data_IF_811640933174
#
_entry.id   IF_811640933174
#
_cell.length_a   1.000
_cell.length_b   1.000
_cell.length_c   1.000
_cell.angle_alpha   90.00
_cell.angle_beta   90.00
_cell.angle_gamma   90.00
#
_symmetry.space_group_name_H-M   'P 1'
#
loop_
_entity.id
_entity.type
_entity.pdbx_description
1 polymer ?
#
# COMPACT_ATOMS: atom_id res chain seq x y z
N UNK A 1 -0.02 3.01 28.61
CA UNK A 1 0.06 2.28 27.29
C UNK A 1 1.56 2.57 26.39
N UNK A 2 1.89 3.76 26.26
CA UNK A 2 3.40 3.68 25.33
C UNK A 2 4.77 3.42 26.31
N UNK A 3 4.81 3.57 27.64
CA UNK A 3 6.16 3.41 28.25
C UNK A 3 5.94 1.47 28.79
N UNK A 4 4.73 0.82 28.45
CA UNK A 4 4.30 -0.33 28.41
C UNK A 4 5.10 -1.14 27.27
N UNK A 5 4.14 -0.50 26.21
CA UNK A 5 5.17 -0.82 24.91
C UNK A 5 6.77 -0.64 24.97
N UNK A 6 7.15 0.35 25.40
CA UNK A 6 8.55 0.82 24.78
C UNK A 6 9.59 -0.49 26.00
N UNK A 7 8.71 -0.64 27.20
CA UNK A 7 8.93 -1.50 27.92
C UNK A 7 9.58 -2.96 27.45
N UNK A 8 8.13 -3.22 26.47
CA UNK A 8 8.19 -4.68 25.59
C UNK A 8 8.83 -4.87 24.47
N UNK A 9 9.23 -3.71 23.87
CA UNK A 9 9.09 -3.52 22.51
C UNK A 9 10.92 -3.78 22.16
N UNK A 10 11.73 -3.16 23.73
CA UNK A 10 13.10 -3.33 23.38
C UNK A 10 13.89 -2.09 23.09
N UNK A 11 13.10 -1.11 22.76
CA UNK A 11 13.29 -0.08 22.19
C UNK A 11 13.89 -0.43 20.72
N UNK A 12 13.31 -0.99 19.39
CA UNK A 12 13.32 -1.77 18.43
C UNK A 12 14.05 -0.06 17.27
N UNK A 13 14.19 1.06 17.47
CA UNK A 13 14.69 1.60 16.57
C UNK A 13 15.35 3.15 17.29
N UNK A 14 15.72 2.60 18.64
CA UNK A 14 16.65 3.27 19.38
C UNK A 14 16.85 4.24 20.39
N UNK A 15 15.05 4.86 20.13
CA UNK A 15 13.80 6.23 20.80
C UNK A 15 13.93 6.05 22.24
N UNK A 16 13.40 6.86 22.67
CA UNK A 16 12.96 6.58 23.66
C UNK A 16 11.13 7.83 24.53
N UNK A 17 10.70 6.78 24.85
CA UNK A 17 9.20 7.47 24.90
C UNK A 17 9.43 8.93 25.88
N UNK A 18 9.20 10.18 25.34
CA UNK A 18 9.23 11.48 26.18
C UNK A 18 7.88 12.29 25.98
N UNK A 19 7.71 12.69 27.86
CA UNK A 19 7.16 13.79 28.15
C UNK A 19 6.81 14.73 27.66
N UNK A 20 6.05 15.64 26.54
CA UNK A 20 6.13 17.10 26.23
C UNK A 20 5.22 17.98 26.97
N UNK A 21 5.81 19.34 27.68
CA UNK A 21 4.38 20.08 28.11
C UNK A 21 3.83 20.97 27.10
N UNK A 22 2.75 21.49 27.59
CA UNK A 22 2.29 22.13 26.49
C UNK A 22 2.51 23.41 25.78
N UNK A 23 3.91 23.87 26.77
CA UNK A 23 4.32 24.86 26.70
C UNK A 23 5.19 24.59 25.73
N UNK A 24 5.95 23.49 25.42
CA UNK A 24 7.56 23.06 24.31
C UNK A 24 6.41 22.44 23.39
N UNK A 25 5.06 22.21 22.98
CA UNK A 25 4.79 22.13 22.15
C UNK A 25 4.07 23.23 21.41
N UNK A 26 3.47 24.30 22.21
CA UNK A 26 2.87 25.49 21.74
C UNK A 26 4.18 26.68 20.93
N UNK A 27 5.56 26.18 21.37
CA UNK A 27 6.79 26.39 20.70
C UNK A 27 6.93 26.16 19.45
N UNK A 28 7.13 24.60 19.96
CA UNK A 28 7.38 23.46 18.50
C UNK A 28 6.67 23.73 17.38
N UNK A 29 5.60 23.84 17.47
CA UNK A 29 4.23 24.01 16.91
C UNK A 29 3.12 24.83 16.78
N UNK A 30 3.81 26.25 16.31
CA UNK A 30 2.95 27.49 16.83
C UNK A 30 1.52 27.34 16.10
N UNK A 31 1.53 26.83 14.98
CA UNK A 31 0.43 27.01 13.98
C UNK A 31 -0.62 25.51 14.33
N UNK A 32 -0.17 25.07 15.61
CA UNK A 32 -0.73 23.85 15.99
C UNK A 32 -2.13 24.71 16.79
N UNK A 33 -3.50 23.88 17.34
CA UNK A 33 -4.00 24.48 17.82
C UNK A 33 -3.78 24.32 19.41
N UNK A 34 -4.33 25.86 20.17
CA UNK A 34 -3.95 25.56 21.68
C UNK A 34 -4.49 25.22 22.57
N UNK A 35 -6.02 25.00 22.23
CA UNK A 35 -7.29 25.08 23.05
C UNK A 35 -7.41 23.71 23.62
N UNK A 36 -7.40 23.24 24.38
CA UNK A 36 -7.26 21.77 25.23
C UNK A 36 -6.15 21.15 25.10
N UNK A 37 -4.59 21.61 24.45
CA UNK A 37 -3.48 21.20 24.60
C UNK A 37 -2.80 20.98 26.00
N UNK A 38 -2.88 19.68 26.62
CA UNK A 38 -2.37 19.12 27.58
C UNK A 38 -0.89 19.18 27.94
N UNK A 39 -0.50 18.51 26.55
CA UNK A 39 1.05 17.76 26.33
C UNK A 39 0.61 17.22 25.46
N UNK A 40 2.14 16.35 25.20
CA UNK A 40 2.20 14.92 24.39
C UNK A 40 3.28 14.11 24.44
N UNK A 41 2.86 13.28 23.94
CA UNK A 41 4.41 11.81 24.27
C UNK A 41 4.46 11.54 23.17
N UNK A 42 6.26 11.93 22.72
CA UNK A 42 7.42 11.56 21.67
C UNK A 42 7.59 10.56 21.72
N UNK A 43 7.32 9.36 20.70
CA UNK A 43 7.83 8.07 20.41
C UNK A 43 8.72 8.38 19.35
N UNK A 44 9.54 7.01 19.00
CA UNK A 44 9.81 6.80 17.56
C UNK A 44 9.30 5.76 16.83
N UNK A 45 8.66 5.91 15.59
CA UNK A 45 8.08 4.81 14.61
C UNK A 45 8.84 4.53 13.35
N UNK A 46 8.48 4.00 13.27
CA UNK A 46 9.07 3.50 11.27
C UNK A 46 7.74 4.04 10.35
N UNK A 47 8.13 4.37 9.29
CA UNK A 47 6.96 4.37 8.35
C UNK A 47 7.81 4.11 6.77
N UNK A 48 6.94 3.18 6.27
CA UNK A 48 7.04 2.47 5.25
C UNK A 48 6.59 3.85 3.53
N UNK A 49 8.01 4.63 3.49
CA UNK A 49 7.14 5.52 2.13
C UNK A 49 6.75 5.17 1.03
N UNK A 50 6.90 3.77 0.48
CA UNK A 50 5.95 3.63 -0.47
C UNK A 50 5.60 1.98 -0.36
N UNK A 51 4.32 1.94 -0.41
CA UNK A 51 4.29 0.43 0.86
C UNK A 51 3.50 -0.19 -0.77
N UNK A 52 3.20 0.08 -1.91
CA UNK A 52 2.68 0.14 -3.19
C UNK A 52 4.82 -1.05 -3.53
N UNK A 53 5.33 -0.16 -3.44
CA UNK A 53 7.03 -0.85 -3.87
C UNK A 53 7.07 -2.34 -3.31
N UNK A 54 6.80 -1.81 -1.49
CA UNK A 54 7.22 -3.26 -0.51
C UNK A 54 6.27 -4.31 -1.37
N UNK A 55 4.90 -4.31 -1.91
CA UNK A 55 4.36 -5.50 -2.45
C UNK A 55 5.15 -6.21 -3.99
N UNK A 56 5.23 -4.98 -4.88
CA UNK A 56 6.15 -5.49 -5.94
C UNK A 56 7.04 -6.17 -5.86
N UNK A 57 8.26 -5.69 -4.89
CA UNK A 57 9.13 -6.24 -4.62
C UNK A 57 9.45 -7.66 -3.95
N UNK A 58 8.49 -7.45 -3.05
CA UNK A 58 8.03 -9.04 -2.38
C UNK A 58 7.38 -10.20 -3.43
N UNK A 59 6.46 -9.63 -5.04
CA UNK A 59 6.41 -10.20 -6.06
C UNK A 59 7.59 -10.72 -7.02
N UNK A 60 8.32 -9.55 -7.20
CA UNK A 60 9.86 -10.29 -7.85
C UNK A 60 9.90 -11.08 -7.00
N UNK A 61 11.01 -10.77 -5.68
CA UNK A 61 11.58 -12.24 -5.09
C UNK A 61 10.80 -13.35 -5.05
N UNK A 62 9.34 -13.45 -5.29
CA UNK A 62 8.83 -14.77 -4.88
C UNK A 62 9.08 -15.41 -6.39
N UNK A 63 9.49 -14.14 -7.41
CA UNK A 63 8.69 -14.79 -9.11
C UNK A 63 10.60 -15.43 -8.94
N UNK A 64 11.83 -14.73 -8.67
CA UNK A 64 12.80 -15.25 -9.05
C UNK A 64 13.34 -16.65 -7.82
N UNK A 65 12.29 -16.76 -7.24
CA UNK A 65 12.38 -17.92 -5.93
C UNK A 65 11.38 -19.18 -6.89
N UNK A 66 11.31 -19.22 -8.11
CA UNK A 66 10.29 -20.01 -9.06
C UNK A 66 8.97 -19.62 -8.73
N UNK A 67 7.96 -19.00 -7.90
CA UNK A 67 6.78 -18.46 -8.44
C UNK A 67 6.51 -18.01 -9.70
N UNK A 68 5.21 -18.71 -9.99
CA UNK A 68 4.51 -17.58 -11.53
C UNK A 68 3.68 -17.12 -10.62
N UNK A 69 3.26 -15.41 -11.59
CA UNK A 69 2.68 -14.72 -11.50
C UNK A 69 1.96 -14.28 -12.51
N UNK A 70 0.51 -13.75 -12.67
CA UNK A 70 -0.37 -14.09 -13.41
C UNK A 70 -1.14 -12.55 -12.89
N UNK A 71 -0.62 -11.31 -13.92
CA UNK A 71 -0.85 -10.05 -13.14
C UNK A 71 -2.59 -9.72 -14.47
N UNK A 72 -3.22 -9.09 -14.09
CA UNK A 72 -4.52 -8.62 -14.71
C UNK A 72 -5.26 -9.16 -14.90
N UNK A 73 -5.35 -10.72 -14.40
CA UNK A 73 -6.01 -11.49 -14.38
C UNK A 73 -6.96 -12.28 -13.11
N UNK A 74 -8.64 -12.10 -13.09
CA UNK A 74 -8.72 -12.44 -11.80
C UNK A 74 -9.47 -13.59 -11.52
N UNK A 75 -9.37 -13.94 -10.37
CA UNK A 75 -10.09 -15.30 -10.38
C UNK A 75 -11.64 -15.52 -9.81
N UNK A 76 -12.78 -15.67 -10.79
CA UNK A 76 -13.86 -15.51 -10.62
C UNK A 76 -14.54 -16.68 -10.09
N UNK A 77 -13.91 -17.75 -9.56
CA UNK A 77 -14.10 -18.94 -9.10
C UNK A 77 -13.87 -20.19 -8.29
N UNK A 78 -13.96 -20.55 -7.45
CA UNK A 78 -12.90 -22.18 -6.86
C UNK A 78 -13.53 -23.10 -7.47
N UNK A 79 -12.92 -23.98 -8.08
CA UNK A 79 -12.87 -25.50 -8.34
C UNK A 79 -13.10 -26.41 -7.39
N UNK A 80 -14.92 -27.11 -7.72
CA UNK A 80 -14.90 -27.87 -6.63
C UNK A 80 -14.68 -29.50 -7.42
N UNK A 81 -14.16 -30.58 -6.70
CA UNK A 81 -14.41 -32.08 -6.93
C UNK A 81 -15.64 -32.48 -5.61
N UNK A 82 -16.39 -32.62 -6.28
CA UNK A 82 -17.26 -33.04 -4.77
C UNK A 82 -17.01 -32.11 -4.04
N UNK A 83 -16.67 -32.44 -2.71
CA UNK A 83 -16.67 -31.58 -1.25
C UNK A 83 -15.26 -30.96 -1.20
N UNK A 84 -14.48 -30.90 -2.05
CA UNK A 84 -13.12 -30.53 -2.01
C UNK A 84 -12.81 -29.02 -2.88
N UNK A 85 -11.81 -28.08 -2.25
CA UNK A 85 -11.50 -26.98 -3.72
C UNK A 85 -10.11 -27.81 -4.13
N UNK A 86 -10.13 -27.73 -5.27
CA UNK A 86 -9.16 -28.19 -6.45
C UNK A 86 -8.62 -27.45 -7.33
N UNK A 87 -9.04 -26.16 -7.32
CA UNK A 87 -8.88 -25.35 -8.40
C UNK A 87 -9.23 -24.02 -8.71
N UNK A 88 -8.93 -22.97 -9.44
CA UNK A 88 -9.70 -21.73 -9.56
C UNK A 88 -9.63 -21.81 -11.27
N UNK A 89 -10.67 -20.83 -11.37
CA UNK A 89 -11.12 -20.34 -12.87
C UNK A 89 -10.58 -19.00 -12.95
N UNK A 90 -10.21 -18.53 -14.05
CA UNK A 90 -9.56 -17.40 -14.14
C UNK A 90 -10.23 -16.38 -15.02
N UNK A 91 -10.54 -14.75 -15.14
CA UNK A 91 -11.16 -14.25 -15.82
C UNK A 91 -10.79 -14.59 -17.49
N UNK A 92 -9.72 -15.17 -17.94
CA UNK A 92 -9.55 -15.43 -19.29
C UNK A 92 -9.66 -16.45 -19.91
N UNK A 93 -10.51 -17.18 -18.68
CA UNK A 93 -10.73 -18.82 -19.60
C UNK A 93 -9.95 -19.69 -18.73
N UNK A 94 -9.20 -19.38 -18.23
CA UNK A 94 -7.94 -20.64 -17.91
C UNK A 94 -8.65 -21.21 -16.36
N UNK A 95 -8.25 -22.49 -16.60
CA UNK A 95 -8.33 -23.17 -15.13
C UNK A 95 -7.34 -23.73 -14.36
N UNK A 96 -6.81 -23.20 -13.22
CA UNK A 96 -5.55 -23.90 -13.20
C UNK A 96 -6.02 -24.71 -11.65
N UNK A 97 -4.93 -25.70 -11.66
CA UNK A 97 -5.39 -27.05 -10.11
C UNK A 97 -4.01 -26.55 -9.29
N UNK A 98 -4.38 -26.85 -8.15
CA UNK A 98 -3.34 -27.18 -7.37
C UNK A 98 -3.98 -28.35 -6.25
N UNK A 99 -3.08 -29.00 -5.25
CA UNK A 99 -3.51 -29.92 -4.21
C UNK A 99 -4.01 -29.05 -2.80
N UNK A 100 -4.06 -27.64 -3.08
CA UNK A 100 -4.25 -26.90 -1.87
C UNK A 100 -4.39 -25.62 -2.65
N UNK A 101 -5.59 -24.44 -2.06
CA UNK A 101 -5.44 -23.47 -2.54
C UNK A 101 -5.84 -22.03 -1.26
N UNK A 102 -4.59 -21.08 -1.31
CA UNK A 102 -4.64 -19.98 -0.31
C UNK A 102 -5.27 -19.02 -1.19
N UNK A 103 -6.60 -18.56 -0.55
CA UNK A 103 -7.11 -17.27 -0.83
C UNK A 103 -6.89 -16.38 0.17
N UNK A 104 -6.03 -15.63 -0.41
CA UNK A 104 -5.32 -14.05 0.24
C UNK A 104 -5.84 -13.17 -0.44
N UNK A 105 -7.19 -13.02 -0.87
CA UNK A 105 -7.90 -11.86 -1.31
C UNK A 105 -8.41 -10.54 -0.87
N UNK A 106 -7.96 -10.65 0.60
CA UNK A 106 -8.15 -9.52 0.96
C UNK A 106 -9.73 -9.01 1.29
N UNK A 107 -10.24 -8.08 1.11
CA UNK A 107 -11.27 -7.72 0.99
C UNK A 107 -12.81 -8.63 0.17
N UNK A 108 -12.11 -8.70 -0.76
CA UNK A 108 -12.74 -9.86 -1.73
C UNK A 108 -12.99 -11.63 -1.28
N UNK A 109 -12.30 -11.65 -0.27
CA UNK A 109 -12.38 -13.48 0.30
C UNK A 109 -13.82 -13.65 0.14
N UNK A 110 -15.09 -12.65 0.61
CA UNK A 110 -16.26 -13.17 0.67
C UNK A 110 -16.86 -13.33 -0.46
N UNK A 111 -16.13 -12.64 -1.53
CA UNK A 111 -17.29 -12.47 -2.50
C UNK A 111 -16.44 -13.75 -3.66
N UNK A 112 -15.09 -13.88 -3.31
CA UNK A 112 -14.85 -15.28 -3.86
C UNK A 112 -15.68 -16.30 -3.58
N UNK A 113 -15.91 -16.82 -2.12
CA UNK A 113 -16.52 -17.64 -1.24
C UNK A 113 -18.29 -18.01 -2.27
N UNK A 114 -18.86 -16.30 -1.88
CA UNK A 114 -19.91 -16.52 -2.18
C UNK A 114 -20.04 -17.06 -4.35
N UNK A 115 -19.53 -16.44 -4.92
CA UNK A 115 -19.27 -17.26 -6.46
C UNK A 115 -18.93 -18.42 -6.65
N UNK A 116 -18.24 -19.02 -5.55
CA UNK A 116 -17.98 -19.89 -5.13
C UNK A 116 -19.07 -21.36 -5.33
N UNK A 117 -20.21 -20.70 -4.76
CA UNK A 117 -21.22 -21.86 -4.37
C UNK A 117 -20.98 -22.26 -2.28
N UNK A 118 -19.98 -21.49 -1.97
CA UNK A 118 -19.81 -21.66 -0.52
C UNK A 118 -21.06 -21.41 0.20
N UNK A 119 -21.44 -22.48 0.83
CA UNK A 119 -22.02 -23.04 2.03
C UNK A 119 -21.45 -21.39 3.63
N UNK A 120 -20.10 -21.29 3.68
CA UNK A 120 -19.75 -20.47 4.53
C UNK A 120 -20.49 -19.15 4.57
N UNK A 121 -20.54 -18.82 6.03
CA UNK A 121 -21.41 -17.20 6.47
C UNK A 121 -20.24 -16.46 5.85
N UNK A 122 -20.47 -15.05 5.66
CA UNK A 122 -19.47 -13.94 5.49
C UNK A 122 -18.71 -13.85 6.85
N UNK A 123 -17.50 -13.65 6.28
CA UNK A 123 -16.35 -13.89 6.97
C UNK A 123 -16.00 -12.84 7.69
N UNK A 124 -16.27 -11.37 7.00
CA UNK A 124 -15.47 -10.01 7.02
C UNK A 124 -16.46 -9.55 7.62
N UNK A 125 -16.06 -8.32 8.01
CA UNK A 125 -16.63 -6.81 8.35
C UNK A 125 -15.61 -6.20 8.12
N UNK A 126 -16.50 -5.51 6.54
CA UNK A 126 -15.32 -4.30 5.99
C UNK A 126 -15.72 -2.79 6.16
N UNK A 127 -14.76 -2.28 6.37
CA UNK A 127 -14.63 -0.65 6.76
C UNK A 127 -13.61 -0.08 5.99
N UNK A 128 -13.90 1.44 5.17
CA UNK A 128 -13.51 2.51 4.60
C UNK A 128 -13.13 3.19 5.50
N UNK A 129 -11.47 3.66 4.93
CA UNK A 129 -10.53 4.84 5.69
C UNK A 129 -10.40 5.24 4.54
N UNK A 130 -10.52 6.61 4.70
CA UNK A 130 -9.87 7.67 3.62
C UNK A 130 -8.82 8.42 4.17
N UNK A 131 -7.72 9.31 3.15
CA UNK A 131 -6.93 9.96 3.37
C UNK A 131 -7.11 11.20 2.41
N UNK A 132 -6.25 12.01 2.83
CA UNK A 132 -5.84 13.07 1.73
C UNK A 132 -4.62 13.77 2.10
N UNK A 133 -4.29 13.82 0.95
CA UNK A 133 -2.79 15.14 0.63
C UNK A 133 -3.19 16.24 0.86
N UNK A 134 -2.41 16.70 1.59
CA UNK A 134 -2.46 18.10 1.41
C UNK A 134 -0.74 18.79 1.19
N UNK A 135 -0.90 20.50 0.67
CA UNK A 135 0.46 20.97 0.93
C UNK A 135 1.45 21.45 2.34
N UNK A 136 2.09 20.48 2.71
CA UNK A 136 2.98 21.23 3.93
C UNK A 136 3.27 22.53 4.32
N UNK A 137 2.92 23.53 4.35
CA UNK A 137 2.92 25.18 4.66
C UNK A 137 4.06 25.48 5.77
N UNK A 138 4.91 26.22 5.81
CA UNK A 138 6.03 26.60 6.91
C UNK A 138 4.82 27.12 8.08
N UNK A 139 6.08 26.01 9.97
CA UNK A 139 5.30 26.00 10.63
C UNK A 139 4.40 24.99 11.08
N UNK A 140 4.07 24.04 9.74
CA UNK A 140 3.28 22.75 9.86
C UNK A 140 4.59 21.69 10.87
N UNK A 141 3.94 20.38 11.35
CA UNK A 141 4.36 19.64 11.81
C UNK A 141 5.98 19.04 11.22
N UNK A 142 6.93 18.81 11.40
CA UNK A 142 8.21 18.08 10.65
C UNK A 142 7.88 16.65 10.97
N UNK A 143 6.99 16.09 12.17
CA UNK A 143 6.54 14.84 12.61
C UNK A 143 5.64 14.59 12.37
N UNK A 144 5.42 12.96 12.18
CA UNK A 144 4.39 12.83 12.58
C UNK A 144 3.41 12.90 13.46
N UNK A 145 2.03 13.38 13.67
CA UNK A 145 1.16 13.46 14.63
C UNK A 145 0.03 12.49 14.92
N UNK A 146 0.08 12.08 15.84
CA UNK A 146 -1.57 11.09 16.18
C UNK A 146 -1.89 12.20 17.20
N UNK A 147 -3.57 12.04 17.19
CA UNK A 147 -4.68 12.95 17.74
C UNK A 147 -5.32 12.21 17.64
N UNK A 148 -6.72 12.87 18.44
CA UNK A 148 -8.06 12.38 18.47
C UNK A 148 -8.51 13.50 17.70
N UNK A 149 -9.27 13.38 16.77
CA UNK A 149 -10.56 14.26 15.69
C UNK A 149 -11.34 14.54 17.06
N UNK A 150 -11.79 15.90 16.90
CA UNK A 150 -12.23 16.32 17.75
C UNK A 150 -14.40 16.58 17.47
N UNK A 151 -14.00 15.85 16.55
CA UNK A 151 -15.75 15.97 16.05
C UNK A 151 -16.19 14.70 16.71
N UNK A 152 -15.28 13.84 16.73
CA UNK A 152 -16.02 12.41 17.37
C UNK A 152 -15.17 11.42 17.99
N UNK A 153 -13.75 11.75 18.52
CA UNK A 153 -13.08 11.45 19.10
C UNK A 153 -11.82 10.44 18.81
N UNK A 154 -12.19 10.21 17.21
CA UNK A 154 -11.17 8.86 16.38
C UNK A 154 -9.69 9.03 16.62
N UNK A 155 -8.95 8.00 16.53
CA UNK A 155 -7.38 8.06 15.93
C UNK A 155 -7.34 9.18 14.85
N UNK A 156 -6.50 10.10 14.73
CA UNK A 156 -6.36 11.27 13.71
C UNK A 156 -4.57 11.76 13.43
N UNK A 157 -4.59 10.74 11.89
CA UNK A 157 -2.94 11.38 11.76
C UNK A 157 -2.78 12.55 11.46
N UNK A 158 -1.83 13.55 11.31
CA UNK A 158 -1.13 14.32 10.24
C UNK A 158 0.41 13.63 10.10
N UNK A 159 1.04 12.60 8.95
CA UNK A 159 1.93 12.43 8.73
C UNK A 159 2.75 12.98 7.59
N UNK A 160 3.94 14.39 7.67
CA UNK A 160 4.71 14.73 6.82
C UNK A 160 5.28 13.69 5.77
N UNK A 161 5.03 14.04 4.66
CA UNK A 161 5.78 13.46 3.41
C UNK A 161 5.80 14.17 2.48
N UNK A 162 7.46 13.91 2.09
CA UNK A 162 8.23 15.27 1.44
C UNK A 162 7.55 16.68 1.76
N UNK A 163 7.23 17.46 0.72
CA UNK A 163 6.60 18.51 1.16
C UNK A 163 4.79 18.79 0.88
N UNK A 164 4.10 17.89 1.42
CA UNK A 164 3.06 17.16 1.35
C UNK A 164 2.75 16.87 2.84
N UNK A 165 1.48 16.70 3.38
CA UNK A 165 0.93 16.12 4.84
C UNK A 165 -0.36 15.27 4.38
N UNK A 166 0.00 14.11 4.81
CA UNK A 166 -0.64 12.95 4.79
C UNK A 166 -1.38 13.35 6.21
N UNK A 167 -3.53 13.05 5.74
CA UNK A 167 -4.28 13.76 7.02
C UNK A 167 -5.20 12.62 7.01
N UNK A 168 -5.92 12.06 7.98
CA UNK A 168 -6.54 10.37 8.33
C UNK A 168 -6.40 10.09 9.51
N UNK A 169 -7.40 9.11 9.87
CA UNK A 169 -7.92 8.50 8.58
C UNK A 169 -9.41 8.79 8.96
N UNK A 170 -10.28 8.47 8.25
CA UNK A 170 -11.87 7.70 8.43
C UNK A 170 -12.03 6.21 8.61
N UNK A 171 -13.03 5.99 9.28
CA UNK A 171 -13.12 4.38 9.35
C UNK A 171 -14.68 4.26 9.31
N UNK A 172 -15.39 3.67 8.18
CA UNK A 172 -17.00 4.05 7.83
C UNK A 172 -17.18 2.34 7.09
N UNK A 173 -18.22 1.82 7.96
CA UNK A 173 -18.93 0.48 7.14
C UNK A 173 -19.21 0.42 6.34
N UNK A 174 -18.86 -0.35 4.95
CA UNK A 174 -18.71 -0.53 4.04
C UNK A 174 -18.66 -1.88 3.58
N UNK A 175 -19.78 -2.59 2.90
CA UNK A 175 -20.16 -3.56 1.73
C UNK A 175 -19.55 -3.97 0.57
N UNK A 176 -19.36 -3.04 -0.34
CA UNK A 176 -19.32 -3.14 -1.26
C UNK A 176 -18.19 -3.01 -1.49
N UNK A 177 -16.79 -4.15 -1.85
CA UNK A 177 -15.56 -4.03 -2.08
C UNK A 177 -14.93 -3.24 -3.31
N UNK A 178 -15.89 -3.41 -4.49
CA UNK A 178 -15.26 -2.22 -5.45
C UNK A 178 -15.55 -1.04 -5.54
N UNK A 179 -15.69 -0.23 -4.28
CA UNK A 179 -16.43 1.12 -4.41
C UNK A 179 -14.99 1.30 -3.23
N UNK A 180 -13.91 1.23 -3.27
CA UNK A 180 -12.67 1.71 -2.50
C UNK A 180 -12.02 3.25 -2.26
N UNK A 181 -13.06 4.70 -2.89
CA UNK A 181 -12.76 5.95 -3.16
C UNK A 181 -13.38 6.66 -2.26
N UNK A 182 -12.76 7.69 -2.15
CA UNK A 182 -13.05 8.60 -0.57
C UNK A 182 -14.42 9.57 -1.53
N UNK A 183 -15.45 9.46 -0.24
CA UNK A 183 -16.81 10.03 -0.88
C UNK A 183 -16.23 11.63 -0.56
N UNK A 184 -17.48 12.39 -0.78
CA UNK A 184 -17.00 13.93 -0.46
C UNK A 184 -17.22 14.51 1.17
N UNK A 185 -18.24 13.87 1.73
CA UNK A 185 -18.48 13.76 2.98
C UNK A 185 -17.22 13.21 3.63
N UNK A 186 -16.42 11.90 3.57
CA UNK A 186 -15.04 11.61 4.03
C UNK A 186 -13.80 13.15 3.74
N UNK A 187 -14.18 13.21 2.44
CA UNK A 187 -12.88 14.64 1.82
C UNK A 187 -13.36 16.12 3.04
N UNK A 188 -14.75 16.39 3.19
CA UNK A 188 -15.18 17.33 4.11
C UNK A 188 -14.61 17.16 5.79
N UNK A 189 -15.04 15.99 6.22
CA UNK A 189 -14.98 15.42 7.29
C UNK A 189 -13.01 15.77 7.84
N UNK A 190 -12.16 15.54 6.99
CA UNK A 190 -11.13 15.21 6.89
C UNK A 190 -9.89 16.85 6.51
N UNK A 191 -11.09 17.54 5.68
CA UNK A 191 -10.55 19.04 5.73
C UNK A 191 -10.98 19.73 6.95
N UNK A 192 -11.95 19.66 7.48
CA UNK A 192 -12.42 20.31 8.65
C UNK A 192 -11.50 19.80 9.99
N UNK A 193 -11.23 18.49 10.25
CA UNK A 193 -10.21 17.99 11.21
C UNK A 193 -8.98 18.36 11.08
N UNK A 194 -8.40 18.73 9.96
CA UNK A 194 -7.01 19.00 9.57
C UNK A 194 -6.63 20.75 9.94
N UNK A 195 -7.92 21.66 9.64
CA UNK A 195 -8.33 23.10 9.84
C UNK A 195 -8.28 23.22 11.21
N UNK A 196 -9.23 22.19 12.08
CA UNK A 196 -8.96 22.68 13.60
C UNK A 196 -7.76 22.73 14.11
N UNK A 197 -7.29 21.43 13.59
CA UNK A 197 -5.57 21.16 14.38
C UNK A 197 -4.49 21.89 13.73
N UNK A 198 -4.50 22.83 12.81
CA UNK A 198 -3.63 23.63 11.95
C UNK A 198 -4.57 24.88 11.53
N UNK A 199 -5.43 25.64 12.52
CA UNK A 199 -6.07 26.91 12.05
C UNK A 199 -5.75 28.21 11.24
N UNK A 200 -4.56 28.24 11.40
CA UNK A 200 -4.25 29.05 10.23
C UNK A 200 -3.67 28.38 8.95
N UNK A 201 -3.81 27.31 8.86
CA UNK A 201 -3.96 26.87 7.31
C UNK A 201 -4.94 26.92 6.39
N UNK A 202 -5.88 26.95 6.75
CA UNK A 202 -6.75 27.16 6.28
C UNK A 202 -7.28 26.52 5.08
N UNK A 203 -6.99 25.39 4.69
CA UNK A 203 -7.26 24.24 3.55
C UNK A 203 -8.52 24.20 2.52
N UNK A 204 -8.66 24.64 1.89
CA UNK A 204 -10.09 24.30 0.71
C UNK A 204 -9.54 23.05 -0.06
N UNK A 205 -10.67 22.76 -0.91
CA UNK A 205 -10.73 21.80 -1.40
C UNK A 205 -9.89 21.92 -2.66
N UNK A 206 -9.45 23.14 -3.13
CA UNK A 206 -8.34 23.23 -4.30
C UNK A 206 -6.94 22.69 -4.08
N UNK A 207 -6.92 23.01 -2.43
CA UNK A 207 -5.49 22.36 -1.41
C UNK A 207 -5.40 21.07 -1.85
N UNK A 208 -6.59 20.04 -2.22
CA UNK A 208 -5.87 18.75 -1.68
C UNK A 208 -5.51 18.27 -3.54
N UNK A 209 -3.75 17.44 -2.99
CA UNK A 209 -3.20 17.12 -4.00
C UNK A 209 -3.94 16.02 -4.56
N UNK A 210 -4.03 14.94 -3.73
CA UNK A 210 -4.61 13.51 -3.98
C UNK A 210 -5.61 13.03 -2.76
N UNK A 211 -6.57 12.55 -3.13
CA UNK A 211 -7.20 11.07 -2.15
C UNK A 211 -6.72 10.07 -2.12
N UNK A 212 -6.87 9.25 -1.26
CA UNK A 212 -6.77 7.61 -1.00
C UNK A 212 -7.77 7.24 -0.05
N UNK A 213 -8.24 6.06 -0.54
CA UNK A 213 -9.23 5.28 0.09
C UNK A 213 -8.96 3.90 0.30
N UNK A 214 -8.97 2.84 0.93
CA UNK A 214 -9.33 1.53 1.12
C UNK A 214 -10.08 1.09 2.21
N UNK A 215 -10.20 -0.68 1.44
CA UNK A 215 -11.08 -1.25 2.38
C UNK A 215 -10.02 -2.33 3.06
N UNK A 216 -10.89 -2.19 4.40
CA UNK A 216 -10.17 -3.23 5.68
C UNK A 216 -10.48 -4.33 5.86
N UNK A 217 -10.25 -5.23 5.67
CA UNK A 217 -11.21 -7.09 5.72
C UNK A 217 -10.78 -7.10 7.47
N UNK A 218 -11.50 -6.47 8.25
CA UNK A 218 -11.78 -7.09 9.49
C UNK A 218 -12.05 -8.30 9.80
N UNK A 219 -11.96 -8.87 10.75
CA UNK A 219 -12.58 -10.27 11.03
C UNK A 219 -14.16 -10.33 11.44
N UNK A 220 -14.72 -10.95 10.96
CA UNK A 220 -16.80 -10.60 11.68
C UNK A 220 -16.39 -11.53 13.03
N UNK A 221 -16.57 -11.16 13.99
CA UNK A 221 -17.00 -11.68 15.23
C UNK A 221 -18.42 -12.37 15.20
N UNK A 222 -18.42 -13.61 16.23
CA UNK A 222 -19.71 -14.11 16.09
C UNK A 222 -20.35 -13.56 16.94
N UNK A 223 -21.82 -12.77 17.08
CA UNK A 223 -22.35 -12.29 18.15
C UNK A 223 -23.29 -10.94 17.32
N UNK A 224 -24.07 -10.62 18.52
CA UNK A 224 -25.44 -10.14 18.06
C UNK A 224 -25.56 -8.33 17.65
N UNK A 225 -24.14 -7.84 17.93
CA UNK A 225 -24.25 -6.00 17.64
C UNK A 225 -22.88 -5.90 18.29
N UNK A 226 -21.88 -5.91 17.20
CA UNK A 226 -20.37 -5.15 17.44
C UNK A 226 -20.65 -3.93 17.19
N UNK A 227 -20.01 -2.93 18.09
CA UNK A 227 -19.23 -1.63 17.66
C UNK A 227 -18.58 -1.43 17.09
N UNK A 228 -18.83 -0.15 16.80
CA UNK A 228 -17.74 0.22 15.58
C UNK A 228 -16.29 0.52 15.98
N UNK A 229 -15.69 -0.08 15.91
CA UNK A 229 -14.12 0.49 16.77
C UNK A 229 -13.78 -0.81 17.71
N UNK A 230 -14.97 -1.83 17.66
CA UNK A 230 -14.37 -2.55 18.89
C UNK A 230 -14.21 -3.94 18.23
N UNK A 231 -14.18 -3.94 16.51
CA UNK A 231 -14.06 -5.34 15.75
C UNK A 231 -11.87 -5.24 15.91
N UNK A 232 -11.54 -6.48 15.98
CA UNK A 232 -10.35 -6.98 15.96
C UNK A 232 -9.12 -6.89 14.48
N UNK A 233 -8.34 -6.48 15.14
CA UNK A 233 -7.32 -5.73 13.55
C UNK A 233 -6.40 -7.20 13.55
N UNK A 234 -6.40 -8.55 14.25
CA UNK A 234 -5.76 -9.36 14.32
C UNK A 234 -6.16 -10.42 13.03
N UNK A 235 -4.83 -11.06 12.11
CA UNK A 235 -5.52 -12.22 10.89
C UNK A 235 -5.91 -13.22 11.36
N UNK A 236 -6.47 -13.76 10.56
CA UNK A 236 -6.72 -15.45 11.19
C UNK A 236 -6.77 -15.79 9.80
N UNK A 237 -6.21 -17.35 9.76
CA UNK A 237 -5.62 -18.26 9.28
C UNK A 237 -6.48 -19.53 9.19
N UNK A 238 -7.89 -19.60 8.60
CA UNK A 238 -9.35 -20.68 8.04
C UNK A 238 -8.22 -21.51 7.62
N UNK A 239 -8.14 -22.90 7.83
CA UNK A 239 -7.96 -24.22 7.34
C UNK A 239 -9.06 -24.86 7.23
N UNK A 240 -8.93 -26.08 6.08
CA UNK A 240 -9.65 -27.03 6.00
C UNK A 240 -10.22 -28.01 7.63
N UNK A 241 -9.60 -27.79 8.69
CA UNK A 241 -10.17 -28.57 9.62
C UNK A 241 -11.26 -27.45 10.60
N UNK A 242 -11.03 -26.05 10.25
CA UNK A 242 -11.61 -25.25 11.28
C UNK A 242 -12.89 -25.14 10.89
N UNK A 243 -13.53 -24.82 11.94
CA UNK A 243 -15.22 -24.61 11.69
C UNK A 243 -15.84 -23.52 10.55
N UNK A 244 -14.98 -23.08 10.09
CA UNK A 244 -15.10 -22.06 8.95
C UNK A 244 -14.36 -22.30 7.61
N UNK A 245 -13.69 -23.78 7.80
CA UNK A 245 -13.02 -24.25 6.59
C UNK A 245 -13.81 -24.68 5.58
N UNK A 246 -13.01 -25.18 4.71
CA UNK A 246 -13.57 -25.76 3.37
C UNK A 246 -11.65 -26.49 3.21
N UNK A 247 -12.29 -28.51 2.78
CA UNK A 247 -11.43 -29.07 1.93
C UNK A 247 -10.78 -28.80 0.94
N UNK A 248 -9.23 -28.14 0.92
CA UNK A 248 -8.53 -28.12 -0.09
C UNK A 248 -8.40 -26.61 0.02
N UNK A 249 -8.92 -25.50 0.75
CA UNK A 249 -8.67 -24.32 0.80
C UNK A 249 -8.20 -23.77 2.27
N UNK A 250 -7.15 -22.57 2.37
CA UNK A 250 -7.31 -21.95 3.24
C UNK A 250 -7.50 -20.27 3.06
N UNK A 251 -8.06 -19.78 3.93
CA UNK A 251 -8.79 -18.43 3.52
C UNK A 251 -7.75 -17.59 4.86
N UNK A 252 -7.59 -16.84 3.96
CA UNK A 252 -6.69 -15.61 4.63
C UNK A 252 -7.58 -14.41 5.20
N UNK A 253 -7.77 -13.87 6.45
CA UNK A 253 -8.69 -13.05 7.06
C UNK A 253 -7.79 -12.03 7.77
N UNK A 254 -8.77 -10.50 7.84
CA UNK A 254 -7.66 -9.61 8.60
C UNK A 254 -6.15 -9.44 8.40
N UNK A 255 -5.64 -8.64 9.05
CA UNK A 255 -4.49 -8.66 9.03
C UNK A 255 -3.67 -7.24 8.93
N UNK A 256 -2.79 -6.68 9.11
CA UNK A 256 -1.90 -5.32 8.47
C UNK A 256 -0.63 -5.21 7.85
N UNK A 257 -0.56 -4.61 6.60
CA UNK A 257 0.79 -4.80 5.70
C UNK A 257 2.14 -4.44 7.01
N UNK A 258 2.01 -4.14 8.24
CA UNK A 258 3.16 -3.91 9.03
C UNK A 258 3.09 -5.83 9.64
N UNK A 259 2.58 -6.26 9.48
CA UNK A 259 2.24 -8.22 10.12
C UNK A 259 2.46 -8.90 9.05
N UNK A 260 2.37 -8.86 7.70
CA UNK A 260 2.13 -9.72 6.70
C UNK A 260 3.44 -10.62 6.79
N UNK A 261 4.68 -10.26 6.94
CA UNK A 261 5.40 -11.63 6.65
C UNK A 261 5.30 -12.87 8.01
N UNK A 262 4.96 -12.13 9.29
CA UNK A 262 4.22 -13.27 10.11
C UNK A 262 2.84 -13.78 10.10
N UNK A 263 1.81 -13.64 9.23
CA UNK A 263 0.98 -13.71 8.60
C UNK A 263 1.22 -14.79 7.55
N UNK A 264 2.26 -14.80 6.42
CA UNK A 264 2.97 -15.64 5.40
C UNK A 264 3.48 -16.82 6.29
N UNK A 265 4.43 -16.50 7.50
CA UNK A 265 4.86 -17.18 8.03
C UNK A 265 3.99 -17.98 8.77
N UNK A 266 3.01 -18.38 9.61
CA UNK A 266 2.03 -18.52 9.67
C UNK A 266 1.41 -19.72 9.09
N UNK A 267 0.54 -18.95 7.58
CA UNK A 267 0.09 -19.56 6.18
C UNK A 267 0.98 -20.86 5.65
N UNK A 268 1.74 -20.39 5.49
CA UNK A 268 2.95 -21.31 4.94
C UNK A 268 3.02 -22.75 6.12
N UNK A 269 3.58 -22.42 7.18
CA UNK A 269 3.37 -23.02 7.97
C UNK A 269 2.41 -24.40 8.33
N UNK A 270 0.87 -23.70 8.36
CA UNK A 270 -0.37 -24.70 7.61
C UNK A 270 -0.32 -25.15 6.56
N UNK A 271 0.03 -24.36 5.45
CA UNK A 271 0.12 -25.40 4.10
C UNK A 271 0.95 -26.47 4.43
N UNK A 272 2.09 -26.42 4.82
CA UNK A 272 2.98 -27.37 4.50
C UNK A 272 2.69 -28.61 5.53
N UNK A 273 1.78 -28.40 6.56
CA UNK A 273 1.06 -29.43 7.46
C UNK A 273 0.10 -30.42 6.66
N UNK A 274 -0.55 -29.43 6.28
CA UNK A 274 -1.86 -30.20 5.59
C UNK A 274 -1.15 -31.11 4.06
N UNK A 275 -0.75 -30.46 3.82
CA UNK A 275 0.34 -31.70 2.46
C UNK A 275 1.43 -32.34 2.52
N UNK A 276 1.65 -32.62 4.00
CA UNK A 276 2.48 -33.29 4.59
C UNK A 276 4.21 -32.54 4.08
N UNK A 277 4.02 -32.26 3.92
CA UNK A 277 6.09 -31.67 3.67
C UNK A 277 6.45 -31.07 4.55
N UNK A 278 7.40 -31.95 5.49
CA UNK A 278 8.38 -31.82 6.41
C UNK A 278 9.15 -30.06 5.86
N UNK A 279 9.46 -29.59 6.99
CA UNK A 279 10.06 -28.20 6.75
C UNK A 279 11.48 -27.96 6.64
N UNK A 280 12.43 -27.73 5.26
CA UNK A 280 14.08 -28.29 5.49
C UNK A 280 14.50 -27.26 5.93
N UNK A 281 13.55 -25.83 6.08
CA UNK A 281 15.23 -24.57 5.90
C UNK A 281 13.90 -23.14 6.97
N UNK A 282 14.75 -22.26 7.85
CA UNK A 282 13.93 -21.52 8.41
C UNK A 282 13.79 -20.47 7.02
N UNK A 283 12.61 -19.44 7.41
CA UNK A 283 12.70 -18.22 6.46
C UNK A 283 13.92 -17.39 6.32
N UNK A 284 14.20 -16.69 5.12
CA UNK A 284 15.48 -16.16 4.87
C UNK A 284 14.84 -14.72 4.71
N UNK A 285 13.56 -14.46 5.23
CA UNK A 285 13.09 -13.19 4.95
C UNK A 285 13.35 -12.20 6.18
N UNK A 286 13.85 -13.09 7.44
CA UNK A 286 14.40 -12.00 8.34
C UNK A 286 15.93 -11.83 8.19
N UNK A 287 16.87 -12.09 7.70
CA UNK A 287 18.24 -11.70 7.26
C UNK A 287 19.21 -11.32 6.05
N UNK A 288 17.41 -11.57 5.48
CA UNK A 288 18.79 -10.38 4.01
C UNK A 288 18.53 -8.94 3.84
N UNK A 289 19.43 -8.55 4.40
CA UNK A 289 19.99 -7.07 3.88
C UNK A 289 20.54 -6.85 2.80
N UNK A 290 19.95 -6.54 1.97
CA UNK A 290 20.68 -5.68 1.02
C UNK A 290 21.15 -4.66 0.58
N UNK A 291 22.92 -4.62 -0.12
CA UNK A 291 23.46 -3.19 0.15
C UNK A 291 22.54 -2.17 -0.13
N UNK A 292 22.92 -1.02 0.50
CA UNK A 292 22.39 0.15 0.09
C UNK A 292 23.42 0.79 -1.20
N UNK A 293 22.65 1.23 -2.24
CA UNK A 293 22.83 2.34 -3.44
C UNK A 293 24.01 3.17 -2.76
N UNK A 294 25.21 3.40 -3.28
CA UNK A 294 26.15 4.52 -3.54
C UNK A 294 26.32 5.07 -4.31
N UNK A 295 27.38 5.89 -4.61
CA UNK A 295 27.65 6.85 -5.64
C UNK A 295 28.37 5.78 -6.62
N UNK A 296 29.00 5.07 -6.11
CA UNK A 296 29.82 4.39 -7.09
C UNK A 296 29.35 3.45 -7.85
N UNK A 297 27.68 2.75 -7.36
CA UNK A 297 26.84 2.40 -8.07
C UNK A 297 26.04 3.12 -9.46
N UNK A 298 26.25 4.79 -9.68
CA UNK A 298 25.68 5.35 -10.49
C UNK A 298 26.63 5.11 -11.99
N UNK A 299 25.52 5.11 -12.75
CA UNK A 299 26.10 4.78 -14.46
C UNK A 299 26.55 6.18 -14.70
N UNK A 300 27.96 6.04 -15.71
CA UNK A 300 28.11 7.34 -16.05
C UNK A 300 27.23 7.95 -16.95
N UNK A 301 27.25 9.57 -17.29
CA UNK A 301 26.03 10.31 -17.45
C UNK A 301 25.01 10.37 -16.70
N UNK A 302 23.86 9.73 -15.80
CA UNK A 302 23.32 9.62 -15.29
C UNK A 302 23.39 10.60 -14.57
N UNK A 303 22.48 12.23 -14.51
CA UNK A 303 22.24 12.94 -13.52
C UNK A 303 22.50 12.38 -11.76
N UNK A 304 23.06 13.23 -10.67
CA UNK A 304 22.83 12.68 -9.43
C UNK A 304 21.71 12.67 -8.70
N UNK A 305 20.99 13.66 -9.27
CA UNK A 305 19.34 13.80 -8.75
C UNK A 305 18.65 13.11 -8.93
N UNK A 306 18.66 12.20 -10.01
CA UNK A 306 17.71 11.16 -11.29
C UNK A 306 18.33 9.98 -10.40
N UNK A 307 19.82 9.90 -10.04
CA UNK A 307 20.27 8.46 -9.49
C UNK A 307 19.60 8.42 -7.89
N UNK A 308 19.81 9.87 -7.23
CA UNK A 308 19.24 9.97 -5.44
C UNK A 308 17.64 9.84 -5.93
N UNK A 309 16.53 9.80 -6.67
CA UNK A 309 15.85 9.52 -6.66
C UNK A 309 15.49 8.11 -7.05
N UNK A 310 15.63 7.23 -7.83
CA UNK A 310 15.65 5.93 -8.18
C UNK A 310 16.85 5.63 -7.21
N UNK A 311 17.23 5.81 -6.13
CA UNK A 311 18.00 4.89 -4.73
C UNK A 311 16.84 5.11 -3.77
N UNK A 312 16.17 6.34 -3.80
CA UNK A 312 15.20 6.69 -2.64
C UNK A 312 13.80 5.78 -3.24
N UNK A 313 13.17 5.88 -4.51
CA UNK A 313 11.87 4.36 -4.60
C UNK A 313 12.59 2.95 -4.61
N UNK A 314 13.42 2.83 -5.38
CA UNK A 314 13.31 1.46 -5.79
C UNK A 314 14.73 0.90 -4.71
N UNK A 315 15.31 1.28 -3.61
CA UNK A 315 16.23 1.03 -3.43
C UNK A 315 17.54 0.36 -3.66
N UNK A 316 17.72 -1.00 -2.97
CA UNK A 316 19.07 -1.61 -3.49
C UNK A 316 18.50 -2.57 -5.34
N UNK A 317 17.24 -2.32 -5.31
CA UNK A 317 16.79 -2.96 -6.42
C UNK A 317 16.48 -1.76 -7.44
N UNK A 318 17.36 -0.76 -7.76
CA UNK A 318 17.72 0.31 -8.70
C UNK A 318 18.96 -0.23 -9.12
N UNK A 319 19.81 -1.07 -8.64
CA UNK A 319 20.60 -1.47 -9.34
C UNK A 319 20.67 -2.28 -10.86
N UNK A 320 19.48 -3.21 -10.61
CA UNK A 320 18.45 -3.75 -12.04
C UNK A 320 18.37 -2.18 -13.01
N UNK A 321 17.95 -1.41 -12.81
CA UNK A 321 17.97 -0.28 -13.64
C UNK A 321 18.69 0.79 -14.25
N UNK A 322 19.64 0.60 -13.13
CA UNK A 322 21.36 0.62 -13.73
C UNK A 322 22.32 -0.25 -14.84
N UNK A 323 21.94 -1.47 -13.94
CA UNK A 323 22.18 -2.49 -15.17
C UNK A 323 21.73 -2.12 -16.89
N UNK A 324 20.26 -1.65 -16.74
CA UNK A 324 19.71 -1.72 -18.33
C UNK A 324 20.68 -0.21 -18.94
N UNK A 325 20.69 0.97 -17.74
CA UNK A 325 21.28 2.18 -18.21
C UNK A 325 22.80 1.68 -19.15
N UNK A 326 23.77 0.53 -18.31
CA UNK A 326 25.41 0.46 -19.03
C UNK A 326 24.98 -0.62 -20.44
N UNK A 327 24.05 -0.52 -20.45
CA UNK A 327 23.85 -1.95 -21.83
C UNK A 327 22.81 -0.57 -22.83
N UNK A 328 22.32 0.13 -22.51
CA UNK A 328 21.54 1.37 -23.11
C UNK A 328 21.72 2.47 -22.34
N UNK A 329 22.81 3.28 -23.13
CA UNK A 329 22.69 4.80 -22.25
C UNK A 329 21.98 5.64 -22.42
N UNK A 330 20.82 5.70 -23.35
CA UNK A 330 20.10 6.31 -23.78
C UNK A 330 18.74 6.24 -22.85
N UNK A 331 18.59 5.29 -21.90
CA UNK A 331 17.67 4.76 -20.77
C UNK A 331 17.84 5.77 -19.67
N UNK A 332 19.14 6.67 -19.65
CA UNK A 332 19.23 7.30 -18.19
C UNK A 332 18.45 9.09 -18.74
N UNK A 333 18.00 8.83 -19.89
CA UNK A 333 17.67 10.17 -20.42
C UNK A 333 15.95 10.52 -19.35
N UNK A 334 15.64 11.42 -19.19
CA UNK A 334 14.46 11.48 -18.46
C UNK A 334 13.20 11.08 -19.49
N UNK A 335 11.99 10.31 -18.97
CA UNK A 335 10.83 10.18 -19.80
C UNK A 335 10.63 11.12 -20.87
N UNK A 336 10.00 12.55 -19.47
CA UNK A 336 9.56 13.38 -20.15
C UNK A 336 10.50 14.94 -19.29
N UNK A 337 10.59 15.55 -20.19
CA UNK A 337 11.81 17.06 -19.46
C UNK A 337 11.45 17.13 -18.64
N UNK A 338 11.92 17.81 -17.71
CA UNK A 338 11.31 18.00 -16.25
C UNK A 338 10.32 17.54 -15.35
N UNK A 339 10.21 16.07 -15.76
CA UNK A 339 9.97 15.17 -14.57
C UNK A 339 11.08 14.46 -14.34
N UNK A 340 11.40 13.76 -13.27
CA UNK A 340 12.37 13.24 -12.34
C UNK A 340 12.19 11.60 -12.68
N UNK A 341 11.62 11.03 -13.89
CA UNK A 341 11.57 10.03 -14.04
C UNK A 341 12.19 9.82 -15.45
N UNK A 342 13.29 8.31 -15.22
CA UNK A 342 13.96 8.05 -16.61
C UNK A 342 13.70 7.06 -17.38
N UNK A 343 13.78 7.13 -18.64
CA UNK A 343 13.33 5.45 -19.43
C UNK A 343 13.71 4.51 -18.88
N UNK A 344 14.68 4.44 -18.33
CA UNK A 344 15.28 2.82 -18.20
C UNK A 344 14.10 2.32 -16.87
N UNK A 345 13.31 3.69 -15.82
CA UNK A 345 12.16 2.78 -14.93
C UNK A 345 11.45 2.50 -15.91
N UNK A 346 11.07 2.89 -16.71
CA UNK A 346 9.41 2.63 -17.22
C UNK A 346 9.85 0.77 -17.85
N UNK A 347 11.39 0.31 -18.70
CA UNK A 347 11.69 -0.86 -18.95
C UNK A 347 12.11 -1.57 -17.98
N UNK A 348 12.19 -1.32 -17.08
CA UNK A 348 12.82 -1.79 -15.81
C UNK A 348 10.98 -2.38 -15.30
N UNK A 349 10.26 -1.78 -15.38
CA UNK A 349 8.74 -1.81 -14.78
C UNK A 349 8.04 -3.03 -15.42
N UNK A 350 7.90 -2.90 -16.64
CA UNK A 350 7.71 -3.16 -17.89
C UNK A 350 8.08 -4.76 -17.81
N UNK A 351 9.45 -4.74 -18.12
CA UNK A 351 10.08 -6.08 -18.43
C UNK A 351 9.94 -6.95 -16.97
N UNK A 352 10.35 -6.44 -15.79
CA UNK A 352 11.05 -6.98 -14.52
C UNK A 352 9.52 -6.84 -13.50
N UNK A 353 9.30 -6.03 -13.85
CA UNK A 353 8.09 -5.88 -12.49
C UNK A 353 6.19 -6.08 -12.80
N UNK A 354 6.07 -6.50 -14.35
CA UNK A 354 4.99 -6.53 -14.98
C UNK A 354 3.85 -5.33 -14.86
N UNK A 355 4.28 -4.41 -14.91
CA UNK A 355 3.94 -2.85 -15.26
C UNK A 355 2.67 -3.49 -16.47
N UNK A 356 1.67 -3.45 -16.89
CA UNK A 356 0.52 -3.40 -17.71
C UNK A 356 0.11 -2.15 -18.32
N UNK A 357 -0.11 -1.14 -17.37
CA UNK A 357 -1.24 -0.05 -17.42
C UNK A 357 -0.44 1.35 -16.72
N UNK A 358 -0.51 2.66 -17.42
CA UNK A 358 0.29 3.73 -17.26
C UNK A 358 -0.21 3.76 -15.48
N UNK A 359 -1.26 3.29 -15.11
CA UNK A 359 -1.41 3.57 -13.75
C UNK A 359 -1.00 2.88 -13.08
N UNK A 360 -0.46 1.77 -13.30
CA UNK A 360 0.84 0.38 -12.98
C UNK A 360 2.37 1.11 -12.66
N UNK A 361 2.41 1.98 -13.88
CA UNK A 361 3.67 2.10 -13.96
C UNK A 361 3.50 3.75 -12.90
N UNK A 362 2.98 4.72 -13.04
CA UNK A 362 3.09 5.74 -12.40
C UNK A 362 2.66 5.74 -10.70
N UNK A 363 1.41 5.05 -10.55
CA UNK A 363 0.93 5.02 -8.93
C UNK A 363 1.83 3.61 -8.20
N UNK A 364 2.17 2.57 -9.18
CA UNK A 364 2.45 1.47 -8.02
C UNK A 364 4.16 1.08 -8.47
N UNK A 365 5.03 1.73 -9.59
CA UNK A 365 6.70 1.40 -9.94
C UNK A 365 6.94 2.72 -9.81
N UNK A 366 6.70 3.73 -10.41
CA UNK A 366 7.79 4.88 -10.66
C UNK A 366 7.24 5.80 -9.02
N UNK A 367 6.63 5.78 -8.67
CA UNK A 367 5.98 6.39 -7.26
C UNK A 367 6.08 7.82 -7.74
N UNK A 368 5.27 8.25 -9.09
CA UNK A 368 5.17 9.45 -9.61
C UNK A 368 3.85 9.87 -9.30
N UNK A 369 2.62 9.35 -8.95
CA UNK A 369 1.56 10.13 -8.77
C UNK A 369 1.64 10.38 -7.05
N UNK A 370 2.82 10.04 -6.44
CA UNK A 370 2.80 10.74 -5.00
C UNK A 370 3.86 11.57 -4.87
N UNK A 371 4.54 12.57 -5.72
CA UNK A 371 5.39 13.33 -5.68
C UNK A 371 4.41 14.31 -5.94
N UNK A 372 5.06 15.66 -5.17
CA UNK A 372 4.59 17.01 -5.13
C UNK A 372 4.73 17.84 -6.70
N UNK A 373 4.73 17.31 -7.78
CA UNK A 373 5.33 17.69 -9.08
C UNK A 373 3.85 17.97 -10.21
N UNK A 374 4.11 18.70 -11.13
CA UNK A 374 2.78 18.88 -12.31
C UNK A 374 2.80 18.05 -12.75
N UNK A 375 2.96 16.71 -12.57
CA UNK A 375 2.71 15.44 -13.20
C UNK A 375 1.16 15.77 -13.72
N UNK A 376 0.46 15.74 -13.20
CA UNK A 376 -1.50 15.57 -13.84
C UNK A 376 -1.70 16.74 -14.62
N UNK A 377 -0.97 17.59 -15.30
CA UNK A 377 -1.04 18.69 -16.30
C UNK A 377 -0.77 17.91 -17.46
N UNK A 378 0.51 17.15 -16.98
CA UNK A 378 1.53 16.43 -18.33
C UNK A 378 1.07 14.93 -18.57
N UNK A 379 -0.32 14.36 -18.35
CA UNK A 379 -0.70 12.82 -18.47
C UNK A 379 -1.03 12.28 -20.17
N UNK A 380 -1.04 13.20 -20.65
CA UNK A 380 -1.42 12.92 -22.30
C UNK A 380 0.60 12.79 -23.01
N UNK A 381 1.24 13.43 -22.41
CA UNK A 381 2.56 13.68 -22.42
C UNK A 381 3.29 12.94 -22.10
N UNK A 382 2.78 11.75 -20.69
CA UNK A 382 3.41 10.98 -19.97
C UNK A 382 3.28 9.83 -21.11
N UNK A 383 1.83 9.45 -21.85
CA UNK A 383 1.29 8.24 -22.27
C UNK A 383 1.87 8.09 -23.40
N UNK A 384 2.06 9.39 -24.03
CA UNK A 384 2.81 9.70 -25.78
C UNK A 384 4.65 9.08 -25.22
N UNK A 385 4.93 9.62 -24.42
CA UNK A 385 6.37 9.30 -23.92
C UNK A 385 7.05 7.78 -23.38
N UNK A 386 5.69 7.17 -22.89
CA UNK A 386 5.87 5.78 -22.81
C UNK A 386 5.29 4.86 -24.02
N UNK A 387 4.40 5.26 -24.74
CA UNK A 387 4.13 4.80 -25.95
C UNK A 387 5.12 4.54 -27.02
N UNK A 388 6.16 5.74 -27.01
CA UNK A 388 6.97 5.40 -28.02
C UNK A 388 8.15 4.69 -27.61
N UNK A 389 8.34 4.70 -26.37
CA UNK A 389 9.56 3.85 -25.55
C UNK A 389 8.97 2.40 -25.59
N UNK A 390 7.62 2.00 -25.73
CA UNK A 390 6.98 0.55 -25.41
C UNK A 390 6.71 0.37 -26.79
N UNK A 391 6.61 1.29 -27.89
CA UNK A 391 6.33 0.93 -29.71
C UNK A 391 4.91 0.45 -29.61
N UNK A 392 3.63 1.39 -28.62
CA UNK A 392 2.39 1.36 -28.83
C UNK A 392 1.78 2.09 -30.05
N UNK A 393 0.64 0.98 -30.66
CA UNK A 393 0.20 1.82 -31.58
C UNK A 393 -0.64 3.48 -30.97
N UNK A 394 -0.74 4.51 -31.66
CA UNK A 394 -1.58 5.17 -31.53
C UNK A 394 -3.18 5.02 -30.88
N UNK A 395 -3.49 4.23 -31.03
CA UNK A 395 -4.74 3.46 -30.17
C UNK A 395 -4.56 3.02 -29.07
N UNK A 396 -3.18 2.09 -28.61
CA UNK A 396 -3.38 1.73 -27.77
C UNK A 396 -3.02 2.54 -26.25
N UNK A 397 -2.08 3.87 -27.34
CA UNK A 397 -1.66 5.02 -26.55
C UNK A 397 -3.05 5.62 -25.91
N UNK A 398 -3.63 6.11 -26.97
CA UNK A 398 -5.19 6.32 -26.37
C UNK A 398 -6.09 5.92 -25.37
N UNK A 399 -5.96 4.47 -25.55
CA UNK A 399 -6.74 3.70 -24.59
C UNK A 399 -6.35 3.51 -23.10
N UNK A 400 -4.71 3.80 -23.44
CA UNK A 400 -4.17 3.26 -22.15
C UNK A 400 -3.95 4.67 -21.00
N UNK A 401 -4.19 5.79 -22.07
CA UNK A 401 -4.33 7.51 -21.43
C UNK A 401 -5.62 7.54 -20.81
N UNK A 402 -6.57 7.17 -21.73
CA UNK A 402 -8.42 7.20 -21.18
C UNK A 402 -8.30 6.25 -20.30
N UNK A 403 -7.80 4.96 -19.80
CA UNK A 403 -7.72 4.15 -18.86
C UNK A 403 -7.43 4.92 -17.46
N UNK A 404 -6.02 5.33 -17.95
CA UNK A 404 -5.24 6.35 -16.68
C UNK A 404 -6.24 7.32 -16.05
N UNK A 405 -6.47 7.87 -17.10
CA UNK A 405 -7.67 9.60 -16.65
C UNK A 405 -8.61 8.82 -15.54
N UNK A 406 -9.48 8.08 -16.03
CA UNK A 406 -10.28 6.95 -14.99
C UNK A 406 -10.11 6.39 -14.04
N UNK A 407 -8.95 6.26 -13.50
CA UNK A 407 -8.30 5.47 -12.35
C UNK A 407 -7.78 6.51 -11.78
N UNK A 408 -7.32 7.92 -11.94
CA UNK A 408 -7.03 9.16 -11.27
C UNK A 408 -7.99 9.80 -10.44
N UNK A 409 -8.90 9.58 -11.50
CA UNK A 409 -10.65 10.41 -10.63
C UNK A 409 -11.37 9.23 -9.46
N UNK A 410 -10.60 8.02 -9.69
CA UNK A 410 -10.80 7.12 -8.69
C UNK A 410 -9.74 7.24 -6.85
N UNK A 411 -9.05 8.23 -7.29
CA UNK A 411 -7.62 8.60 -6.87
C UNK A 411 -7.89 9.79 -5.97
#
# INVERSE_FOLDING_TARGET
GLWLYEAMAGRPFGGEVRSLSAETLRRRFPDFRKDGLRGALRYVDAQVRYPERLVVELMTDAVHAGASCDIGVRVEALIRDNSEIVGVELSDGRLLYAPLIINAAGHWVDQLMQRSESRARPMLHTTRGSHIMLPRRAGHPASGLYVQARSDGRPFFLIPWGDSLWVGTTDIYHEQPDHWYATEEEIDYLLDEANQLLPTADYKHDDIILTRAGIRPLVRKSGPRIKEGAVSRAHQVIGPRDARGEPGLINLLGGKLTTHRSLAEETVRKAMKILGVKRSHSTRSKSVVLPELTDADRPEGLDKTLFERVARVYGPYGRDIFDLIRTDESLAAPLVEGLPIIKGEIVHATSMEFAATLDDLFARRCMLTTEDLPWHERTRELAEAVGELLHWSDQECDEQHTTWLKALKQH
#
